data_IF_613174526442
#
_entry.id   IF_613174526442
#
_cell.length_a   1.000
_cell.length_b   1.000
_cell.length_c   1.000
_cell.angle_alpha   90.00
_cell.angle_beta   90.00
_cell.angle_gamma   90.00
#
_symmetry.space_group_name_H-M   'P 1'
#
loop_
_entity.id
_entity.type
_entity.pdbx_description
1 polymer ?
#
# COMPACT_ATOMS: atom_id res chain seq x y z
N UNK A 1 -2.81 -33.05 -23.08
CA UNK A 1 -1.65 -33.37 -22.93
C UNK A 1 -0.61 -33.25 -24.44
N UNK A 2 0.14 -32.62 -24.65
CA UNK A 2 0.83 -32.58 -25.90
C UNK A 2 2.02 -32.25 -25.37
N UNK A 3 2.86 -33.17 -25.71
CA UNK A 3 4.45 -32.53 -25.44
C UNK A 3 4.71 -31.65 -26.59
N UNK A 4 6.04 -31.09 -26.03
CA UNK A 4 6.82 -30.28 -26.72
C UNK A 4 8.01 -29.79 -26.39
N UNK A 5 9.01 -29.86 -26.51
CA UNK A 5 10.43 -29.61 -26.00
C UNK A 5 10.81 -29.92 -24.66
N UNK A 6 10.11 -30.49 -23.85
CA UNK A 6 10.40 -31.17 -22.16
C UNK A 6 10.30 -29.83 -21.07
N UNK A 7 9.39 -28.76 -21.90
CA UNK A 7 8.74 -27.71 -20.20
C UNK A 7 7.33 -28.57 -20.66
N UNK A 8 7.12 -28.19 -19.23
CA UNK A 8 5.31 -28.44 -19.10
C UNK A 8 4.92 -26.96 -18.88
N UNK A 9 4.03 -26.72 -20.19
CA UNK A 9 3.42 -25.10 -19.83
C UNK A 9 2.02 -25.61 -19.71
N UNK A 10 1.86 -24.99 -18.82
CA UNK A 10 0.50 -25.09 -18.15
C UNK A 10 -0.34 -23.84 -18.97
N UNK A 11 -1.21 -24.68 -19.49
CA UNK A 11 -2.31 -23.59 -20.59
C UNK A 11 -3.37 -23.46 -19.79
N UNK A 12 -3.86 -21.89 -19.68
CA UNK A 12 -5.33 -21.50 -18.84
C UNK A 12 -5.38 -21.67 -17.92
N UNK A 13 -5.07 -20.86 -16.49
CA UNK A 13 -6.33 -19.31 -16.36
C UNK A 13 -5.35 -18.29 -15.96
N UNK A 14 -4.99 -17.44 -16.17
CA UNK A 14 -4.65 -15.76 -15.58
C UNK A 14 -2.80 -15.91 -15.52
N UNK A 15 -2.33 -14.96 -15.62
CA UNK A 15 -0.64 -14.88 -15.43
C UNK A 15 -0.80 -14.25 -13.91
N UNK A 16 0.09 -14.59 -13.38
CA UNK A 16 0.65 -14.58 -11.78
C UNK A 16 0.18 -12.85 -11.44
N UNK A 17 -1.06 -12.86 -10.95
CA UNK A 17 -1.04 -11.52 -10.89
C UNK A 17 0.15 -10.61 -9.79
N UNK A 18 1.44 -9.97 -10.20
CA UNK A 18 2.30 -9.09 -10.26
C UNK A 18 1.18 -8.20 -9.19
N UNK A 19 1.60 -8.93 -7.78
CA UNK A 19 0.79 -7.66 -6.68
C UNK A 19 2.00 -6.78 -6.25
N UNK A 20 2.18 -5.09 -7.24
CA UNK A 20 2.65 -4.38 -6.49
C UNK A 20 2.71 -3.77 -5.04
N UNK A 21 3.94 -3.31 -4.40
CA UNK A 21 3.88 -2.56 -3.33
C UNK A 21 3.53 -1.00 -3.71
N UNK A 22 2.31 -0.57 -4.09
CA UNK A 22 1.88 0.71 -4.22
C UNK A 22 2.59 1.62 -3.35
N UNK A 23 2.88 1.74 -2.20
CA UNK A 23 3.19 2.26 -1.42
C UNK A 23 4.88 2.27 -1.58
N UNK A 24 5.81 1.58 -1.38
CA UNK A 24 6.82 1.37 -1.28
C UNK A 24 7.98 1.34 -2.35
N UNK A 25 6.98 1.05 -3.51
CA UNK A 25 7.47 0.83 -4.49
C UNK A 25 8.37 2.75 -5.15
N UNK A 26 6.94 3.66 -4.22
CA UNK A 26 7.18 4.91 -4.28
C UNK A 26 8.29 5.13 -3.57
N UNK A 27 9.34 5.87 -3.76
CA UNK A 27 10.66 7.01 -3.18
C UNK A 27 10.14 7.67 -1.67
N UNK A 28 10.57 7.40 -0.80
CA UNK A 28 10.41 7.79 0.30
C UNK A 28 9.88 9.53 0.39
N UNK A 29 11.49 10.41 -0.69
CA UNK A 29 10.77 11.18 -0.29
C UNK A 29 9.57 11.97 -0.95
N UNK A 30 9.40 11.29 -2.45
CA UNK A 30 8.34 11.54 -3.21
C UNK A 30 6.86 11.20 -2.33
N UNK A 31 7.01 10.13 -1.41
CA UNK A 31 5.90 10.10 -0.60
C UNK A 31 5.78 10.76 -0.02
N UNK A 32 6.55 11.66 0.89
CA UNK A 32 6.52 12.42 1.91
C UNK A 32 6.37 13.66 0.79
N UNK A 33 6.92 14.60 -0.24
CA UNK A 33 6.21 15.63 -0.72
C UNK A 33 4.89 15.17 -1.08
N UNK A 34 3.99 14.11 -1.42
CA UNK A 34 2.79 14.06 -1.82
C UNK A 34 1.87 14.36 -0.43
N UNK A 35 2.31 13.72 0.71
CA UNK A 35 1.51 13.68 1.78
C UNK A 35 1.68 15.26 2.48
N UNK A 36 2.70 15.96 2.02
CA UNK A 36 3.36 17.43 2.37
C UNK A 36 1.74 18.17 1.47
N UNK A 37 2.03 17.64 0.34
CA UNK A 37 1.00 18.34 -0.53
C UNK A 37 -0.18 18.44 -0.17
N UNK A 38 -1.08 17.28 0.70
CA UNK A 38 -2.26 16.78 1.44
C UNK A 38 -2.02 17.42 2.93
N UNK A 39 -1.37 17.39 3.21
CA UNK A 39 -1.12 17.83 4.65
C UNK A 39 -1.37 19.86 4.84
N UNK A 40 -1.10 20.34 3.50
CA UNK A 40 -1.31 21.58 3.26
C UNK A 40 -2.71 21.88 2.85
N UNK A 41 -3.26 20.93 1.64
CA UNK A 41 -4.62 21.37 1.12
C UNK A 41 -5.77 21.35 2.66
N UNK A 42 -5.24 20.85 3.55
CA UNK A 42 -6.49 20.27 4.40
C UNK A 42 -6.03 21.50 5.39
N UNK A 43 -5.42 21.49 5.83
CA UNK A 43 -4.49 22.57 7.00
C UNK A 43 -3.94 24.42 6.92
N UNK A 44 -3.79 24.26 5.25
CA UNK A 44 -3.09 26.04 4.73
C UNK A 44 -2.55 26.33 5.83
N UNK A 45 -2.30 27.48 6.01
CA UNK A 45 -1.54 28.17 7.14
C UNK A 45 -1.24 27.72 8.46
N UNK A 46 -2.14 26.45 9.06
CA UNK A 46 -2.04 25.82 10.23
C UNK A 46 -0.35 24.93 9.94
N UNK A 47 0.74 25.62 10.30
CA UNK A 47 2.27 24.84 9.97
C UNK A 47 2.31 23.88 11.31
N UNK A 48 1.35 23.75 12.20
CA UNK A 48 1.67 22.54 13.75
C UNK A 48 0.86 21.74 13.17
N UNK A 49 -0.32 21.63 12.59
CA UNK A 49 -0.84 20.78 12.16
C UNK A 49 -0.74 19.91 11.06
N UNK A 50 -0.49 20.81 9.81
CA UNK A 50 0.83 20.02 8.53
C UNK A 50 1.96 19.04 9.10
N UNK A 51 2.67 19.72 9.95
CA UNK A 51 3.47 19.10 10.42
C UNK A 51 3.60 17.68 11.28
N UNK A 52 2.52 18.36 11.75
CA UNK A 52 1.98 17.22 13.10
C UNK A 52 1.32 15.45 11.72
N UNK A 53 0.28 16.14 10.73
CA UNK A 53 0.07 14.94 9.72
C UNK A 53 0.95 14.84 8.72
N UNK A 54 1.59 15.54 7.98
CA UNK A 54 3.13 14.94 7.43
C UNK A 54 3.65 13.51 8.26
N UNK A 55 4.34 14.16 9.86
CA UNK A 55 5.43 13.32 10.66
C UNK A 55 4.09 11.69 10.75
N UNK A 56 2.82 12.11 11.29
CA UNK A 56 1.91 10.78 11.36
C UNK A 56 1.46 9.95 9.89
N UNK A 57 1.71 10.54 8.92
CA UNK A 57 2.04 10.14 7.74
C UNK A 57 3.31 8.72 6.68
N UNK A 58 4.12 10.05 7.14
CA UNK A 58 5.86 9.29 7.23
C UNK A 58 5.93 8.17 8.37
N UNK A 59 5.64 8.10 10.10
CA UNK A 59 5.43 6.91 10.14
C UNK A 59 4.83 6.25 9.65
N UNK A 60 3.33 6.14 9.49
CA UNK A 60 2.39 5.20 8.79
C UNK A 60 3.54 4.54 7.34
N UNK A 61 3.84 5.61 6.45
CA UNK A 61 4.60 4.82 5.36
C UNK A 61 5.78 3.90 6.16
N UNK A 62 6.36 4.67 6.85
CA UNK A 62 7.78 3.49 7.33
C UNK A 62 7.24 2.25 8.09
N UNK A 63 5.93 2.22 8.41
CA UNK A 63 5.84 0.72 9.31
C UNK A 63 5.09 -0.11 8.00
N UNK A 64 4.13 0.81 7.22
CA UNK A 64 3.35 -0.33 6.20
C UNK A 64 5.07 -1.24 5.49
N UNK A 65 6.00 -0.02 5.24
CA UNK A 65 6.83 -0.95 4.28
C UNK A 65 7.93 -1.84 5.02
N UNK A 66 8.03 -1.94 6.61
CA UNK A 66 8.31 -2.79 7.20
C UNK A 66 7.31 -4.15 7.95
N UNK A 67 6.41 -4.07 7.37
CA UNK A 67 5.57 -5.08 7.35
C UNK A 67 5.79 -6.32 6.45
N UNK A 68 5.50 -7.67 7.11
CA UNK A 68 5.82 -8.51 5.99
C UNK A 68 5.03 -8.77 4.75
N UNK A 69 5.16 -9.17 3.87
CA UNK A 69 4.80 -8.82 2.54
C UNK A 69 4.18 -10.84 1.75
N UNK A 70 2.66 -10.97 2.74
CA UNK A 70 2.25 -11.86 1.50
C UNK A 70 1.29 -11.31 0.32
N UNK A 71 0.53 -12.23 -0.32
CA UNK A 71 -0.36 -12.16 -1.34
C UNK A 71 -1.14 -11.10 -0.60
N UNK A 72 -2.05 -11.82 0.48
CA UNK A 72 -3.07 -11.28 1.28
C UNK A 72 -2.67 -9.32 1.10
N UNK A 73 -1.50 -9.29 2.07
CA UNK A 73 -1.49 -7.87 2.58
C UNK A 73 -0.90 -7.31 1.12
N UNK A 74 -0.66 -7.51 0.82
CA UNK A 74 -0.28 -6.97 -1.05
C UNK A 74 -1.78 -6.67 -2.08
N UNK A 75 -2.60 -7.06 -1.90
CA UNK A 75 -3.85 -7.09 -2.52
C UNK A 75 -5.00 -6.06 -1.59
N UNK A 76 -4.89 -6.19 -0.18
CA UNK A 76 -5.23 -5.52 0.90
C UNK A 76 -4.56 -3.70 0.60
N UNK A 77 -3.18 -3.94 0.50
CA UNK A 77 -2.78 -2.65 0.43
C UNK A 77 -2.89 -1.72 -1.10
N UNK A 78 -3.08 -2.83 -1.93
CA UNK A 78 -3.36 -1.98 -2.75
C UNK A 78 -4.99 -1.26 -3.39
N UNK A 79 -5.90 -2.34 -2.48
CA UNK A 79 -7.15 -1.44 -1.89
C UNK A 79 -6.94 -0.61 -1.28
N UNK A 80 -6.43 -0.38 0.09
CA UNK A 80 -6.17 0.76 1.06
C UNK A 80 -5.36 2.24 0.14
N UNK A 81 -4.67 1.70 -0.63
CA UNK A 81 -3.82 2.70 -1.04
C UNK A 81 -4.60 3.41 -2.76
N UNK A 82 -5.35 2.42 -3.30
CA UNK A 82 -6.02 3.61 -4.26
C UNK A 82 -7.12 4.03 -3.55
N UNK A 83 -7.44 3.60 -2.51
CA UNK A 83 -8.77 4.57 -1.95
C UNK A 83 -7.93 6.32 -0.85
N UNK A 84 -6.75 5.51 -0.42
CA UNK A 84 -6.66 7.13 0.02
C UNK A 84 -5.37 7.95 0.44
N UNK A 85 -4.53 7.12 -0.73
CA UNK A 85 -3.26 8.00 -1.48
C UNK A 85 -3.40 9.18 -1.60
N UNK A 86 -2.83 10.24 -1.18
CA UNK A 86 -1.07 9.94 -0.20
C UNK A 86 -1.78 9.87 1.32
N UNK A 87 -2.93 10.14 1.88
CA UNK A 87 -3.01 9.85 3.51
C UNK A 87 -2.27 8.61 4.00
N UNK A 88 -0.82 8.28 4.12
CA UNK A 88 -0.47 6.90 4.65
C UNK A 88 -1.18 6.80 5.72
N UNK A 89 -1.72 7.61 6.80
CA UNK A 89 -2.14 6.91 7.72
C UNK A 89 -3.53 6.26 7.85
N UNK A 90 -4.38 7.25 6.72
CA UNK A 90 -5.46 6.30 6.23
C UNK A 90 -5.22 5.05 5.79
N UNK A 91 -4.34 4.90 5.10
CA UNK A 91 -3.74 3.54 4.09
C UNK A 91 -3.73 2.53 5.03
N UNK A 92 -2.43 3.11 6.40
CA UNK A 92 -2.25 1.80 7.44
C UNK A 92 -3.44 1.46 7.99
N UNK A 93 -4.57 2.49 8.52
CA UNK A 93 -5.33 2.06 9.01
C UNK A 93 -6.30 1.54 8.68
N UNK A 94 -6.54 1.29 7.15
CA UNK A 94 -7.70 0.23 6.55
C UNK A 94 -7.01 -0.87 6.15
N UNK A 95 -5.49 -1.09 5.68
CA UNK A 95 -4.81 -2.35 5.70
C UNK A 95 -4.82 -2.94 7.22
N UNK A 96 -4.50 -2.33 7.99
CA UNK A 96 -4.62 -2.89 9.59
C UNK A 96 -5.79 -3.96 10.05
N UNK A 97 -6.74 -3.42 9.40
CA UNK A 97 -8.20 -3.26 9.85
C UNK A 97 -8.74 -4.86 8.74
N UNK A 98 -8.40 -4.33 7.57
CA UNK A 98 -8.77 -5.34 6.51
C UNK A 98 -7.94 -6.67 6.95
N UNK A 99 -6.60 -6.95 7.08
CA UNK A 99 -5.95 -7.74 7.41
C UNK A 99 -6.35 -8.88 8.72
N UNK A 100 -6.74 -7.79 9.93
CA UNK A 100 -7.34 -8.74 10.88
C UNK A 100 -8.81 -8.87 10.80
N UNK A 101 -9.55 -8.58 9.90
CA UNK A 101 -10.83 -9.25 9.44
C UNK A 101 -10.53 -10.17 8.31
N UNK A 102 -9.80 -10.20 7.59
CA UNK A 102 -9.43 -11.24 6.74
C UNK A 102 -8.80 -12.70 7.93
N UNK A 103 -8.20 -12.17 9.01
CA UNK A 103 -7.56 -13.61 10.21
C UNK A 103 -9.08 -14.48 10.61
N UNK A 104 -10.06 -12.85 10.72
CA UNK A 104 -11.37 -13.39 11.89
C UNK A 104 -12.06 -14.30 10.66
N UNK A 105 -12.44 -14.26 9.65
CA UNK A 105 -12.96 -14.95 8.32
C UNK A 105 -12.46 -16.08 7.38
N UNK A 106 -10.69 -16.38 7.70
CA UNK A 106 -10.07 -17.54 7.06
C UNK A 106 -10.00 -18.77 7.48
#
# INVERSE_FOLDING_TARGET
MLKIDGTYQIISAEAPVQLDNPVCDIDRETARQDALADAREDWGSDYSMVQYVLNKDMDAYDDICAMEKSAVYLEVLNEASSAWYPDFSMVKYSLEKDLEAYKDVQ
#
